data_IF_751049850482
#
_entry.id   IF_751049850482
#
_cell.length_a   1.000
_cell.length_b   1.000
_cell.length_c   1.000
_cell.angle_alpha   90.00
_cell.angle_beta   90.00
_cell.angle_gamma   90.00
#
_symmetry.space_group_name_H-M   'P 1'
#
loop_
_entity.id
_entity.type
_entity.pdbx_description
1 polymer ?
#
# COMPACT_ATOMS: atom_id res chain seq x y z
N UNK A 1 75.75 -19.20 17.26
CA UNK A 1 75.20 -17.21 17.01
C UNK A 1 73.26 -17.96 16.24
N UNK A 2 72.75 -18.90 16.78
CA UNK A 2 71.66 -18.88 15.84
C UNK A 2 70.49 -18.51 17.14
N UNK A 3 70.24 -18.38 17.82
CA UNK A 3 69.56 -17.38 18.83
C UNK A 3 69.08 -16.17 18.38
N UNK A 4 69.89 -15.30 17.35
CA UNK A 4 69.48 -14.09 17.49
C UNK A 4 68.61 -14.30 16.03
N UNK A 5 68.71 -15.24 14.92
CA UNK A 5 68.10 -15.22 13.54
C UNK A 5 66.70 -15.73 14.09
N UNK A 6 66.60 -16.56 15.02
CA UNK A 6 65.11 -17.19 15.44
C UNK A 6 63.94 -15.91 16.18
N UNK A 7 65.21 -14.93 16.51
CA UNK A 7 64.42 -13.82 17.09
C UNK A 7 63.83 -12.96 16.42
N UNK A 8 64.62 -12.79 15.45
CA UNK A 8 64.36 -11.98 14.16
C UNK A 8 63.35 -12.39 13.21
N UNK A 9 63.31 -13.59 13.05
CA UNK A 9 62.35 -14.51 12.45
C UNK A 9 61.26 -14.32 12.81
N UNK A 10 60.83 -14.65 14.41
CA UNK A 10 59.58 -14.36 15.49
C UNK A 10 58.86 -12.85 15.57
N UNK A 11 59.75 -11.51 15.18
CA UNK A 11 59.73 -10.32 15.02
C UNK A 11 58.50 -10.17 13.41
N UNK A 12 59.81 -10.76 12.67
CA UNK A 12 59.16 -10.66 10.83
C UNK A 12 57.54 -11.14 11.33
N UNK A 13 57.47 -12.53 11.43
CA UNK A 13 56.29 -13.21 11.95
C UNK A 13 54.74 -12.43 12.48
N UNK A 14 55.66 -11.86 13.61
CA UNK A 14 54.44 -10.98 14.36
C UNK A 14 54.46 -9.99 13.69
N UNK A 15 55.09 -8.88 12.58
CA UNK A 15 55.12 -7.68 12.06
C UNK A 15 53.85 -8.29 10.61
N UNK A 16 54.02 -9.14 9.91
CA UNK A 16 53.22 -9.79 9.18
C UNK A 16 51.56 -10.22 9.63
N UNK A 17 51.48 -10.70 10.79
CA UNK A 17 50.26 -11.09 11.14
C UNK A 17 49.89 -9.68 12.02
N UNK A 18 50.33 -9.04 12.50
CA UNK A 18 49.89 -7.39 12.58
C UNK A 18 49.11 -6.54 11.39
N UNK A 19 50.41 -7.09 10.44
CA UNK A 19 49.63 -6.52 8.79
C UNK A 19 48.43 -6.83 8.45
N UNK A 20 48.30 -7.97 8.52
CA UNK A 20 47.49 -8.85 8.03
C UNK A 20 45.90 -8.72 8.66
N UNK A 21 46.07 -8.71 9.92
CA UNK A 21 44.78 -7.80 11.18
C UNK A 21 44.58 -6.85 10.71
N UNK A 22 45.44 -5.82 10.40
CA UNK A 22 45.12 -4.38 9.85
C UNK A 22 43.97 -4.65 8.81
N UNK A 23 44.67 -5.07 7.52
CA UNK A 23 43.92 -5.00 6.23
C UNK A 23 42.66 -5.53 6.30
N UNK A 24 42.76 -6.91 7.21
CA UNK A 24 41.15 -7.73 7.67
C UNK A 24 40.00 -6.65 8.72
N UNK A 25 41.00 -5.71 9.23
CA UNK A 25 39.94 -5.02 9.91
C UNK A 25 39.40 -3.70 8.85
N UNK A 26 40.35 -3.30 8.03
CA UNK A 26 40.10 -2.47 7.17
C UNK A 26 38.90 -3.15 6.17
N UNK A 27 39.05 -4.14 5.93
CA UNK A 27 37.70 -5.17 5.23
C UNK A 27 36.64 -4.66 5.94
N UNK A 28 36.46 -4.57 6.95
CA UNK A 28 35.43 -4.61 7.88
C UNK A 28 34.45 -3.67 7.55
N UNK A 29 34.40 -2.24 6.91
CA UNK A 29 34.13 -1.06 6.74
C UNK A 29 33.51 -0.88 5.14
N UNK A 30 32.81 -1.83 4.51
CA UNK A 30 32.11 -2.27 3.53
C UNK A 30 31.25 -2.43 3.83
N UNK A 31 29.74 -2.22 4.27
CA UNK A 31 28.91 -2.26 4.03
C UNK A 31 28.39 -1.21 3.44
N UNK A 32 27.36 -1.07 2.59
CA UNK A 32 27.20 0.16 2.00
C UNK A 32 25.62 0.74 2.62
N UNK A 33 26.10 1.16 3.80
CA UNK A 33 25.17 2.40 4.51
C UNK A 33 24.15 3.20 3.48
N UNK A 34 24.41 3.71 1.84
CA UNK A 34 23.63 4.41 1.26
C UNK A 34 22.70 3.16 0.23
N UNK A 35 23.03 2.04 0.26
CA UNK A 35 22.22 1.21 -0.39
C UNK A 35 20.58 1.59 0.56
N UNK A 36 20.82 1.29 1.80
CA UNK A 36 19.30 1.37 2.98
C UNK A 36 19.09 2.44 3.27
N UNK A 37 19.89 3.34 2.79
CA UNK A 37 19.58 5.33 3.31
C UNK A 37 18.46 5.72 2.30
N UNK A 38 19.07 5.10 0.82
CA UNK A 38 17.94 5.90 -0.55
C UNK A 38 16.99 5.08 -0.60
N UNK A 39 16.85 3.23 -0.30
CA UNK A 39 15.78 2.99 -0.13
C UNK A 39 14.66 3.14 0.92
N UNK A 40 14.99 3.59 1.91
CA UNK A 40 14.23 4.31 3.09
C UNK A 40 13.79 6.10 2.47
N UNK A 41 14.41 6.29 1.89
CA UNK A 41 14.08 7.84 1.38
C UNK A 41 13.13 7.52 0.38
N UNK A 42 13.55 6.94 -0.52
CA UNK A 42 12.54 6.47 -1.61
C UNK A 42 11.11 5.84 -1.44
N UNK A 43 11.05 4.70 -0.12
CA UNK A 43 9.94 4.96 0.72
C UNK A 43 9.30 5.72 0.84
N UNK A 44 9.85 6.36 2.02
CA UNK A 44 9.16 7.61 2.87
C UNK A 44 8.89 8.40 1.86
N UNK A 45 9.08 8.63 0.22
CA UNK A 45 8.94 9.54 -0.74
C UNK A 45 7.45 8.98 -1.00
N UNK A 46 7.55 7.46 -1.76
CA UNK A 46 6.12 7.03 -2.35
C UNK A 46 5.30 7.31 -1.24
N UNK A 47 5.69 6.33 0.16
CA UNK A 47 4.13 6.86 1.85
C UNK A 47 3.71 8.06 1.43
N UNK A 48 4.86 8.98 1.70
CA UNK A 48 4.17 10.70 1.26
C UNK A 48 3.42 10.84 0.31
N UNK A 49 3.59 10.70 -0.83
CA UNK A 49 2.70 10.25 -2.10
C UNK A 49 1.44 10.05 -1.53
N UNK A 50 1.58 8.26 -1.37
CA UNK A 50 0.23 7.62 -1.18
C UNK A 50 -0.80 8.52 -0.33
N UNK A 51 -0.30 9.04 0.62
CA UNK A 51 -1.12 9.95 2.22
C UNK A 51 -1.03 10.96 1.59
N UNK A 52 -0.41 11.94 0.58
CA UNK A 52 -0.78 12.65 -0.06
C UNK A 52 -2.22 12.79 -1.16
N UNK A 53 -2.26 11.72 -1.76
CA UNK A 53 -3.20 11.67 -2.57
C UNK A 53 -4.65 11.23 -1.81
N UNK A 54 -4.62 10.28 -1.25
CA UNK A 54 -5.54 9.90 0.01
C UNK A 54 -5.80 11.04 1.08
N UNK A 55 -5.15 11.82 1.74
CA UNK A 55 -6.02 12.95 2.03
C UNK A 55 -6.39 14.07 1.50
N UNK A 56 -6.04 14.13 -0.06
CA UNK A 56 -6.38 14.95 -1.32
C UNK A 56 -7.90 14.61 -1.25
N UNK A 57 -8.04 13.31 -1.61
CA UNK A 57 -9.48 12.78 -2.07
C UNK A 57 -10.20 12.78 -1.07
N UNK A 58 -9.91 12.63 0.55
CA UNK A 58 -10.69 13.01 1.34
C UNK A 58 -11.12 14.34 1.35
N UNK A 59 -10.04 15.33 1.17
CA UNK A 59 -10.75 17.13 1.18
C UNK A 59 -11.43 16.86 0.16
N UNK A 60 -11.30 16.42 -0.77
CA UNK A 60 -12.61 16.19 -2.67
C UNK A 60 -13.39 15.11 -2.31
N UNK A 61 -13.87 15.15 -1.12
CA UNK A 61 -14.85 13.97 -0.61
C UNK A 61 -15.67 12.99 -1.66
N UNK A 62 -14.23 12.36 -2.14
CA UNK A 62 -13.91 11.24 -3.48
C UNK A 62 -13.61 10.53 -3.07
N UNK A 63 -13.42 9.59 -1.90
CA UNK A 63 -13.33 8.66 -0.87
C UNK A 63 -14.39 7.65 -1.04
N UNK A 64 -15.49 8.56 -0.38
CA UNK A 64 -16.80 7.72 -0.13
C UNK A 64 -17.71 7.52 -1.64
N UNK A 65 -17.72 8.30 -2.71
CA UNK A 65 -18.34 8.10 -3.10
C UNK A 65 -17.44 6.83 -4.17
N UNK A 66 -16.32 6.63 -4.00
CA UNK A 66 -15.66 5.28 -4.53
C UNK A 66 -15.73 4.23 -4.04
N UNK A 67 -15.86 4.16 -2.66
CA UNK A 67 -16.31 2.95 -1.41
C UNK A 67 -17.62 2.41 -2.50
N UNK A 68 -18.91 3.36 -2.15
CA UNK A 68 -20.38 3.57 -2.59
C UNK A 68 -20.40 2.76 -3.88
N UNK A 69 -19.40 2.86 -5.06
CA UNK A 69 -19.23 2.40 -6.34
C UNK A 69 -19.71 1.57 -6.96
N UNK A 70 -20.70 1.44 -6.28
CA UNK A 70 -21.40 -0.40 -6.75
C UNK A 70 -22.83 -0.15 -6.93
N UNK A 71 -22.50 -1.28 -8.35
CA UNK A 71 -24.07 -1.83 -9.58
C UNK A 71 -24.85 -2.66 -8.39
N UNK A 72 -26.12 -2.25 -7.76
CA UNK A 72 -26.46 -2.95 -7.41
C UNK A 72 -27.11 -4.06 -7.96
N UNK A 73 -27.89 -4.20 -9.14
CA UNK A 73 -28.00 -4.94 -9.78
C UNK A 73 -27.12 -6.31 -10.36
N UNK A 74 -25.71 -6.47 -10.36
CA UNK A 74 -24.64 -7.02 -10.77
C UNK A 74 -23.65 -7.41 -9.86
N UNK A 75 -24.28 -7.06 -8.73
CA UNK A 75 -23.62 -7.44 -7.58
C UNK A 75 -22.06 -7.18 -7.66
N UNK A 76 -21.61 -5.84 -8.48
CA UNK A 76 -20.09 -5.72 -8.58
C UNK A 76 -20.01 -4.16 -8.41
N UNK A 77 -18.52 -3.85 -8.08
CA UNK A 77 -18.46 -2.12 -8.63
C UNK A 77 -18.43 -2.02 -10.03
N UNK A 78 -19.22 -0.90 -10.25
CA UNK A 78 -19.21 -0.24 -11.58
C UNK A 78 -17.81 -0.30 -12.58
N UNK A 79 -17.99 -1.22 -13.53
CA UNK A 79 -16.73 -1.58 -14.70
C UNK A 79 -15.69 -2.48 -14.43
N UNK A 80 -16.11 -3.42 -13.53
CA UNK A 80 -15.13 -4.46 -13.08
C UNK A 80 -15.18 -5.82 -13.91
N UNK A 81 -14.55 -7.01 -13.99
CA UNK A 81 -14.89 -7.87 -15.01
C UNK A 81 -15.91 -8.51 -13.98
N UNK A 82 -16.73 -9.65 -14.24
CA UNK A 82 -17.60 -9.94 -13.48
C UNK A 82 -17.61 -11.32 -12.64
N UNK A 83 -16.39 -11.64 -13.21
CA UNK A 83 -15.44 -12.84 -12.62
C UNK A 83 -14.68 -12.68 -11.52
N UNK A 84 -14.59 -11.37 -10.99
CA UNK A 84 -13.00 -10.77 -10.27
C UNK A 84 -13.53 -9.94 -9.39
N UNK A 85 -14.83 -9.01 -9.99
CA UNK A 85 -15.26 -8.15 -8.79
C UNK A 85 -14.48 -7.18 -7.90
N UNK A 86 -13.46 -6.77 -8.80
CA UNK A 86 -11.79 -5.46 -8.40
C UNK A 86 -11.28 -5.15 -9.87
N UNK A 87 -10.47 -4.03 -10.13
CA UNK A 87 -9.81 -3.85 -10.91
C UNK A 87 -8.55 -4.46 -11.17
N UNK A 88 -8.50 -4.52 -12.35
CA UNK A 88 -7.07 -5.25 -12.97
C UNK A 88 -6.51 -4.46 -13.97
N UNK A 89 -7.34 -4.21 -14.92
CA UNK A 89 -6.69 -3.47 -16.10
C UNK A 89 -6.78 -1.97 -16.29
N UNK A 90 -6.88 -1.60 -14.89
CA UNK A 90 -6.77 -0.01 -14.28
C UNK A 90 -7.38 0.56 -13.56
N UNK A 91 -7.55 1.77 -13.20
CA UNK A 91 -8.24 2.26 -12.40
C UNK A 91 -9.87 2.32 -12.37
N UNK A 92 -10.40 2.66 -11.59
CA UNK A 92 -12.35 2.89 -11.84
C UNK A 92 -12.02 4.54 -12.72
N UNK A 93 -13.00 4.52 -13.34
CA UNK A 93 -13.51 5.48 -13.91
C UNK A 93 -14.47 6.43 -13.00
N UNK A 94 -13.94 6.85 -11.77
CA UNK A 94 -14.18 7.46 -10.85
C UNK A 94 -13.03 8.66 -10.33
N UNK A 95 -13.31 9.87 -9.32
CA UNK A 95 -12.53 10.73 -9.03
C UNK A 95 -11.06 10.22 -8.26
N UNK A 96 -11.51 8.91 -7.19
CA UNK A 96 -10.39 8.60 -6.76
C UNK A 96 -9.77 7.76 -7.42
N UNK A 97 -9.50 6.64 -8.55
CA UNK A 97 -9.32 5.82 -9.60
C UNK A 97 -8.19 6.99 -10.54
N UNK A 98 -8.85 8.19 -10.94
CA UNK A 98 -8.21 9.25 -11.75
C UNK A 98 -7.30 10.03 -10.53
N UNK A 99 -7.60 10.66 -9.51
CA UNK A 99 -6.22 10.72 -8.59
C UNK A 99 -5.35 9.51 -8.58
N UNK A 100 -4.88 8.27 -8.64
CA UNK A 100 -4.37 7.46 -8.51
C UNK A 100 -3.83 7.39 -9.65
N UNK A 101 -4.42 7.13 -10.84
CA UNK A 101 -3.75 7.03 -12.06
C UNK A 101 -2.62 8.13 -12.21
N UNK A 102 -3.31 9.32 -12.13
CA UNK A 102 -2.20 10.29 -12.07
C UNK A 102 -1.27 10.83 -11.25
N UNK A 103 -1.25 9.91 -10.21
CA UNK A 103 0.03 10.65 -9.07
C UNK A 103 0.98 9.11 -9.67
N UNK A 104 0.52 7.56 -9.66
CA UNK A 104 1.22 6.53 -9.60
C UNK A 104 1.67 5.89 -11.26
N UNK A 105 0.53 5.85 -12.43
CA UNK A 105 0.45 5.41 -13.17
C UNK A 105 2.34 6.54 -14.06
N UNK A 106 2.38 7.12 -14.68
CA UNK A 106 3.13 8.40 -14.70
C UNK A 106 4.94 8.23 -14.27
N UNK A 107 4.55 7.00 -13.24
CA UNK A 107 5.83 7.49 -12.39
C UNK A 107 6.61 5.85 -12.35
N UNK A 108 5.73 4.78 -13.06
CA UNK A 108 6.48 3.44 -12.85
C UNK A 108 6.08 3.02 -11.61
N UNK A 109 4.88 3.34 -10.90
CA UNK A 109 4.80 2.86 -9.58
C UNK A 109 3.25 1.90 -10.21
N UNK A 110 3.24 0.87 -9.83
CA UNK A 110 1.98 -0.34 -9.48
C UNK A 110 1.20 0.13 -7.98
N UNK A 111 -0.22 -0.26 -8.18
CA UNK A 111 -0.32 0.26 -6.90
C UNK A 111 -1.58 -0.89 -6.70
N UNK A 112 -2.00 -1.06 -5.54
CA UNK A 112 -3.70 -2.12 -4.95
C UNK A 112 -4.09 -0.75 -3.75
N UNK A 113 -5.10 -1.36 -4.12
CA UNK A 113 -6.69 -0.67 -3.30
C UNK A 113 -7.43 -1.57 -2.59
N UNK A 114 -7.41 -1.51 -1.10
CA UNK A 114 -7.88 -2.36 -0.39
C UNK A 114 -8.92 -1.70 0.29
N UNK A 115 -10.18 -2.47 0.75
CA UNK A 115 -11.21 -1.75 1.74
C UNK A 115 -10.80 -2.81 2.81
N UNK A 116 -10.80 -2.11 3.72
CA UNK A 116 -10.73 -2.92 5.14
C UNK A 116 -11.98 -2.15 6.16
N UNK A 117 -13.13 -3.22 6.28
CA UNK A 117 -14.10 -3.19 7.20
C UNK A 117 -14.34 -4.29 8.02
N UNK A 118 -15.14 -3.89 9.16
CA UNK A 118 -15.85 -4.84 10.12
C UNK A 118 -16.49 -5.74 9.42
N UNK A 119 -16.26 -7.43 9.79
CA UNK A 119 -18.15 -8.04 9.36
C UNK A 119 -18.95 -8.06 10.76
N UNK A 120 -20.06 -8.88 10.42
CA UNK A 120 -20.88 -9.14 11.27
C UNK A 120 -20.30 -9.94 12.52
N UNK A 121 -19.10 -11.18 12.16
CA UNK A 121 -18.74 -10.99 13.92
C UNK A 121 -18.00 -10.28 14.23
N UNK A 122 -17.75 -9.46 14.16
CA UNK A 122 -17.04 -8.21 14.40
C UNK A 122 -15.15 -8.06 14.09
N UNK A 123 -14.50 -8.79 13.16
CA UNK A 123 -13.53 -9.48 12.75
C UNK A 123 -13.30 -8.29 11.43
N UNK A 124 -11.94 -7.78 11.10
CA UNK A 124 -11.77 -6.74 10.21
C UNK A 124 -11.22 -7.63 9.58
N UNK A 125 -12.00 -7.72 7.93
CA UNK A 125 -11.66 -8.14 6.67
C UNK A 125 -11.00 -7.30 5.87
N UNK A 126 -10.57 -7.55 4.90
CA UNK A 126 -10.35 -6.75 3.22
C UNK A 126 -10.99 -7.55 1.89
N UNK A 127 -11.44 -6.55 1.44
CA UNK A 127 -11.64 -6.90 -0.10
C UNK A 127 -10.97 -5.75 -0.71
N UNK A 128 -10.50 -6.43 -2.10
CA UNK A 128 -10.05 -5.79 -3.12
C UNK A 128 -10.51 -5.01 -3.95
N UNK A 129 -10.09 -3.60 -4.15
CA UNK A 129 -10.82 -2.58 -4.96
C UNK A 129 -10.19 -3.04 -6.31
N UNK A 130 -8.97 -2.08 -5.81
CA UNK A 130 -8.11 -2.39 -7.48
C UNK A 130 -6.98 -3.27 -7.05
N UNK A 131 -6.36 -4.26 -8.35
CA UNK A 131 -5.13 -5.32 -7.88
C UNK A 131 -4.28 -5.21 -9.06
N UNK A 132 -2.99 -4.99 -8.91
CA UNK A 132 -2.34 -4.49 -10.21
C UNK A 132 -1.12 -5.74 -9.86
N UNK A 133 -1.16 -6.53 -9.09
CA UNK A 133 -0.11 -8.01 -8.44
C UNK A 133 0.02 -7.77 -7.00
N UNK A 134 0.76 -8.51 -7.49
CA UNK A 134 1.74 -9.01 -6.07
C UNK A 134 2.73 -7.84 -5.71
N UNK A 135 2.56 -6.95 -4.13
CA UNK A 135 3.85 -6.01 -4.37
C UNK A 135 5.17 -6.29 -3.97
N UNK A 136 6.40 -5.77 -4.23
CA UNK A 136 7.33 -5.75 -4.01
C UNK A 136 7.99 -5.59 -2.42
N UNK A 137 9.28 -6.18 -2.19
CA UNK A 137 9.71 -5.67 -0.93
C UNK A 137 9.87 -4.54 -0.62
N UNK A 138 9.82 -3.77 -1.31
CA UNK A 138 9.87 -2.47 -0.93
C UNK A 138 8.63 -1.37 -0.99
N UNK A 139 7.18 -2.46 -1.06
CA UNK A 139 5.83 -1.36 -1.28
C UNK A 139 5.58 -0.88 0.16
N UNK A 140 4.77 -0.03 0.10
CA UNK A 140 4.77 1.41 0.93
C UNK A 140 3.41 1.07 0.93
N UNK A 141 2.56 1.10 1.87
CA UNK A 141 1.07 1.61 2.68
C UNK A 141 1.04 2.76 2.79
N UNK A 142 -0.40 3.36 2.77
CA UNK A 142 -0.83 4.38 3.34
C UNK A 142 -2.42 4.29 3.06
N UNK A 143 -3.38 4.55 4.30
CA UNK A 143 -4.79 4.72 4.54
C UNK A 143 -5.49 5.90 5.38
N UNK A 144 -6.53 5.81 5.07
CA UNK A 144 -7.85 6.73 5.36
C UNK A 144 -9.02 6.11 5.82
N UNK A 145 -9.34 6.47 6.51
CA UNK A 145 -10.90 5.94 7.30
C UNK A 145 -11.80 6.95 6.69
N UNK A 146 -12.42 6.13 6.56
CA UNK A 146 -14.26 6.66 6.29
C UNK A 146 -15.16 5.81 7.27
N UNK A 147 -16.55 6.87 7.58
CA UNK A 147 -17.88 6.29 8.25
C UNK A 147 -18.79 6.06 7.01
N UNK A 148 -19.16 5.14 6.71
CA UNK A 148 -20.57 4.76 6.39
C UNK A 148 -21.59 5.29 6.97
N UNK A 149 -22.83 5.72 6.25
CA UNK A 149 -24.28 6.11 7.26
C UNK A 149 -25.11 5.25 6.81
N UNK A 150 -26.53 4.96 7.60
CA UNK A 150 -27.07 4.10 7.33
C UNK A 150 -28.04 4.69 6.07
N UNK A 151 -28.04 6.05 5.64
CA UNK A 151 -28.79 6.89 4.83
C UNK A 151 -27.33 7.30 3.61
N UNK A 152 -26.74 6.68 3.54
CA UNK A 152 -25.60 6.67 2.44
C UNK A 152 -26.12 6.27 1.44
N UNK A 153 -26.34 6.56 -0.07
CA UNK A 153 -26.81 6.31 -1.00
C UNK A 153 -25.37 5.67 -2.25
N UNK A 154 -25.69 4.29 -3.15
CA UNK A 154 -24.56 3.84 -3.80
C UNK A 154 -24.75 5.26 -4.58
N UNK A 155 -23.29 4.91 -5.63
CA UNK A 155 -23.48 5.70 -6.94
C UNK A 155 -23.29 5.44 -8.08
N UNK A 156 -23.79 5.51 -9.29
CA UNK A 156 -24.04 5.11 -10.53
C UNK A 156 -22.31 5.54 -11.22
N UNK A 157 -22.56 4.77 -12.35
CA UNK A 157 -21.35 4.09 -13.27
C UNK A 157 -20.52 6.04 -13.68
N UNK A 158 -21.54 6.75 -13.50
CA UNK A 158 -21.08 8.35 -14.02
C UNK A 158 -20.63 8.93 -12.45
N UNK A 159 -20.49 8.37 -11.06
CA UNK A 159 -19.95 8.90 -9.84
C UNK A 159 -21.20 9.47 -9.29
N UNK A 160 -22.27 9.93 -10.22
CA UNK A 160 -23.84 10.55 -9.50
C UNK A 160 -24.38 9.77 -8.29
N UNK A 161 -24.77 10.08 -7.41
CA UNK A 161 -25.58 9.66 -6.45
C UNK A 161 -27.15 8.63 -6.83
N UNK A 162 -27.56 7.64 -6.66
CA UNK A 162 -28.16 6.90 -6.66
C UNK A 162 -29.40 7.04 -5.91
N UNK A 163 -30.79 6.73 -5.80
CA UNK A 163 -31.70 6.32 -4.93
C UNK A 163 -31.54 5.49 -4.01
N UNK A 164 -30.58 4.33 -4.18
CA UNK A 164 -30.50 3.37 -3.76
C UNK A 164 -29.65 3.49 -2.64
N UNK A 165 -30.06 3.30 -1.58
CA UNK A 165 -29.47 3.27 0.28
C UNK A 165 -28.86 2.05 0.60
N UNK A 166 -27.65 1.92 1.24
CA UNK A 166 -27.28 0.92 1.45
C UNK A 166 -27.54 0.44 2.68
N UNK A 167 -28.71 0.33 3.15
CA UNK A 167 -29.55 -0.03 4.24
C UNK A 167 -31.12 -0.80 3.59
N UNK A 168 -31.09 -0.60 2.48
CA UNK A 168 -32.37 -1.08 2.02
C UNK A 168 -32.96 -2.40 1.98
N UNK A 169 -33.88 -2.48 2.21
CA UNK A 169 -33.96 -4.05 2.23
C UNK A 169 -34.02 -4.34 0.47
N UNK A 170 -33.74 -4.31 -0.42
CA UNK A 170 -33.12 -4.99 -1.91
C UNK A 170 -31.67 -4.13 -2.01
N UNK A 171 -30.93 -3.83 -1.34
CA UNK A 171 -29.82 -3.45 -1.87
C UNK A 171 -28.28 -4.51 -1.64
N UNK A 172 -27.39 -4.79 -2.63
CA UNK A 172 -26.89 -5.92 -2.40
C UNK A 172 -25.39 -5.72 -2.03
N UNK A 173 -25.40 -4.74 -1.05
CA UNK A 173 -23.80 -3.82 -0.77
C UNK A 173 -23.09 -4.82 0.01
N UNK A 174 -21.94 -4.85 -0.26
CA UNK A 174 -21.11 -6.10 0.47
C UNK A 174 -20.52 -6.07 1.23
N UNK A 175 -20.33 -4.67 1.96
CA UNK A 175 -19.87 -4.54 3.19
C UNK A 175 -21.18 -3.90 4.09
N UNK A 176 -21.00 -5.47 5.30
CA UNK A 176 -22.47 -5.45 6.25
C UNK A 176 -22.85 -4.26 6.89
N UNK A 177 -24.13 -4.13 7.34
CA UNK A 177 -24.43 -2.79 8.32
C UNK A 177 -23.71 -3.67 9.81
N UNK A 178 -23.62 -2.90 10.76
CA UNK A 178 -23.47 -3.45 11.51
C UNK A 178 -24.30 -3.31 12.92
N UNK A 179 -24.49 -3.73 14.36
CA UNK A 179 -25.34 -3.27 15.33
C UNK A 179 -25.12 -2.31 15.66
N UNK A 180 -24.76 -0.89 15.04
CA UNK A 180 -24.14 0.63 15.55
C UNK A 180 -24.61 1.69 15.12
N UNK A 181 -24.57 2.65 15.57
CA UNK A 181 -24.82 3.97 15.23
C UNK A 181 -24.31 4.44 13.65
N UNK A 182 -23.02 4.25 13.32
CA UNK A 182 -22.91 3.89 11.72
C UNK A 182 -23.15 2.32 11.07
N UNK A 183 -23.07 2.62 9.63
CA UNK A 183 -23.29 1.33 9.22
C UNK A 183 -22.21 0.67 9.00
N UNK A 184 -20.93 1.42 8.43
CA UNK A 184 -19.56 0.34 9.12
C UNK A 184 -18.64 1.78 9.08
N UNK A 185 -17.49 1.29 9.42
CA UNK A 185 -16.28 1.92 9.13
C UNK A 185 -15.48 1.09 8.30
N UNK A 186 -14.83 2.09 6.99
CA UNK A 186 -13.96 1.95 6.17
C UNK A 186 -12.66 2.41 6.11
N UNK A 187 -11.55 1.60 6.09
CA UNK A 187 -9.91 1.97 6.17
C UNK A 187 -9.84 1.82 4.44
N UNK A 188 -9.80 2.87 3.60
CA UNK A 188 -9.17 2.68 2.32
C UNK A 188 -7.54 2.62 2.36
N UNK A 189 -7.08 1.69 2.07
CA UNK A 189 -5.48 1.38 1.97
C UNK A 189 -4.89 1.23 0.74
N UNK A 190 -3.85 2.01 0.24
CA UNK A 190 -3.06 2.21 -0.55
C UNK A 190 -1.64 1.61 -0.78
N UNK A 191 -1.47 0.31 -1.18
CA UNK A 191 -0.25 -0.32 -1.34
C UNK A 191 0.50 0.03 -2.51
N UNK A 192 1.92 0.94 -2.11
CA UNK A 192 2.34 1.08 -3.77
C UNK A 192 3.96 0.44 -3.93
N UNK A 193 4.38 0.19 -5.32
CA UNK A 193 5.50 -0.46 -5.57
C UNK A 193 6.25 -0.17 -7.02
N UNK A 194 7.32 0.37 -6.77
CA UNK A 194 7.92 -0.03 -8.15
C UNK A 194 7.90 -0.84 -9.04
N UNK A 195 7.63 -0.94 -9.87
CA UNK A 195 7.79 -1.75 -11.59
C UNK A 195 9.05 -1.55 -11.83
#
# INVERSE_FOLDING_TARGET
MRGQAHTLEAVVAGLMLLSSLVFALQMTAVTPLSASTSSQHIENQQQATGSGVLAAAAQNDSLKPAVLYWNNTSEQFHGTNENLGYYTSGPPNNTLGQMLNRSFDRRGIAYNVYFWFQNEDGDVISRRYIYSGVPSDNAVGASHTITLMDHDHLYDANETRNATVIRDDRDTYPIPNLPSNVYNTVRVEVIAWRI
#
